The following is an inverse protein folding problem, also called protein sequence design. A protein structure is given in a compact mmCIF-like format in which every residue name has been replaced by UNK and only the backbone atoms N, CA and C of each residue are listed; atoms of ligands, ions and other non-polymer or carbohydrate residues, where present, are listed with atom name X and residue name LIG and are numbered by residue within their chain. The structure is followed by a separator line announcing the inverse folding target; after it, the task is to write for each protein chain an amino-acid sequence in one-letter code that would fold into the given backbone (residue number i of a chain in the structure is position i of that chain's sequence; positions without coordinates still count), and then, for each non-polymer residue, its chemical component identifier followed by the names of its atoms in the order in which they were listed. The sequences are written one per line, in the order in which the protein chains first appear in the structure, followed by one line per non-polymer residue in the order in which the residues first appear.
data_IF_083130557235
#
_entry.id   IF_083130557235
#
_cell.length_a   1.000
_cell.length_b   1.000
_cell.length_c   1.000
_cell.angle_alpha   90.00
_cell.angle_beta   90.00
_cell.angle_gamma   90.00
#
_symmetry.space_group_name_H-M   'P 1'
#
loop_
_entity.id
_entity.type
_entity.pdbx_description
1 polymer ?
#
# COMPACT_ATOMS: atom_id res chain seq x y z
N UNK A 1 -26.88 11.92 -8.90
CA UNK A 1 -25.15 11.47 -8.60
C UNK A 1 -25.74 11.22 -7.04
N UNK A 2 -26.31 11.79 -6.08
CA UNK A 2 -26.36 11.40 -4.71
C UNK A 2 -26.32 9.70 -4.49
N UNK A 3 -26.94 9.02 -5.47
CA UNK A 3 -27.39 7.54 -5.04
C UNK A 3 -26.24 6.27 -5.79
N UNK A 4 -25.08 7.20 -5.99
CA UNK A 4 -24.11 6.15 -5.91
C UNK A 4 -23.30 6.00 -4.67
N UNK A 5 -22.95 7.14 -4.23
CA UNK A 5 -22.28 7.36 -2.63
C UNK A 5 -23.32 6.56 -1.67
N UNK A 6 -24.38 6.38 -1.90
CA UNK A 6 -25.33 5.57 -0.63
C UNK A 6 -24.47 4.21 -0.93
N UNK A 7 -24.99 3.68 -2.40
CA UNK A 7 -24.77 2.44 -1.99
C UNK A 7 -22.94 1.76 -2.12
N UNK A 8 -22.21 2.71 -2.35
CA UNK A 8 -20.83 2.57 -2.00
C UNK A 8 -20.29 2.03 -0.71
N UNK A 9 -20.86 3.11 0.44
CA UNK A 9 -21.08 3.43 1.89
C UNK A 9 -22.03 2.04 2.56
N UNK A 10 -22.86 1.98 1.89
CA UNK A 10 -23.98 0.58 2.25
C UNK A 10 -23.15 -0.64 2.10
N UNK A 11 -22.18 -0.73 1.19
CA UNK A 11 -21.83 -1.82 0.61
C UNK A 11 -20.26 -2.01 1.37
N UNK A 12 -19.39 -1.07 1.94
CA UNK A 12 -18.56 -1.06 3.05
C UNK A 12 -18.98 -1.51 4.47
N UNK A 13 -20.22 -0.70 5.07
CA UNK A 13 -20.73 -0.68 6.05
C UNK A 13 -21.29 -3.06 5.87
N UNK A 14 -22.09 -2.94 4.86
CA UNK A 14 -22.10 -4.55 4.90
C UNK A 14 -21.12 -5.27 5.45
N UNK A 15 -19.80 -4.93 4.13
CA UNK A 15 -18.39 -5.61 4.40
C UNK A 15 -17.96 -5.76 5.49
N UNK A 16 -17.75 -4.85 6.50
CA UNK A 16 -17.70 -4.54 7.81
C UNK A 16 -18.33 -5.41 8.64
N UNK A 17 -19.78 -4.76 8.56
CA UNK A 17 -20.61 -5.51 9.31
C UNK A 17 -20.55 -7.47 8.96
N UNK A 18 -20.17 -7.83 8.10
CA UNK A 18 -19.73 -9.10 7.60
C UNK A 18 -18.76 -9.69 8.02
N UNK A 19 -17.93 -8.87 8.06
CA UNK A 19 -16.16 -8.90 8.85
C UNK A 19 -16.79 -9.41 10.10
N UNK A 20 -17.18 -8.60 10.85
CA UNK A 20 -17.88 -8.72 12.40
C UNK A 20 -18.67 -9.56 12.73
N UNK A 21 -19.49 -9.64 11.81
CA UNK A 21 -20.89 -10.82 12.06
C UNK A 21 -20.44 -12.39 11.77
N UNK A 22 -19.29 -12.66 11.44
CA UNK A 22 -18.82 -13.78 11.62
C UNK A 22 -18.80 -14.40 13.08
N UNK A 23 -20.11 -14.51 14.06
CA UNK A 23 -19.92 -15.19 15.38
C UNK A 23 -20.70 -16.50 14.70
N UNK A 24 -19.91 -17.43 15.04
CA UNK A 24 -19.96 -19.57 14.99
C UNK A 24 -19.20 -19.30 15.04
N UNK A 25 -19.07 -20.55 16.22
CA UNK A 25 -17.81 -21.38 16.96
C UNK A 25 -17.36 -22.49 16.74
N UNK A 26 -17.89 -22.44 15.51
CA UNK A 26 -17.21 -23.60 14.28
C UNK A 26 -16.40 -23.30 12.99
N UNK A 27 -15.88 -21.61 13.39
CA UNK A 27 -15.41 -21.45 12.22
C UNK A 27 -14.47 -20.69 12.60
N UNK A 28 -13.50 -20.75 13.70
CA UNK A 28 -12.54 -19.85 14.13
C UNK A 28 -11.38 -20.05 13.20
N UNK A 29 -11.17 -21.83 13.84
CA UNK A 29 -9.56 -22.14 12.70
C UNK A 29 -9.45 -22.38 11.08
N UNK A 30 -10.97 -21.87 10.76
CA UNK A 30 -10.90 -21.52 9.35
C UNK A 30 -10.25 -20.13 9.17
N UNK A 31 -10.92 -18.83 9.66
CA UNK A 31 -10.34 -17.55 9.62
C UNK A 31 -9.21 -17.64 10.01
N UNK A 32 -8.26 -18.19 11.55
CA UNK A 32 -7.12 -18.42 11.05
C UNK A 32 -5.99 -18.84 10.23
N UNK A 33 -6.74 -19.64 9.85
CA UNK A 33 -6.10 -20.61 8.26
C UNK A 33 -6.08 -19.46 6.74
N UNK A 34 -7.20 -18.54 7.26
CA UNK A 34 -6.98 -17.77 6.18
C UNK A 34 -6.02 -16.61 5.99
N UNK A 35 -5.88 -16.05 7.43
CA UNK A 35 -5.55 -14.86 7.80
C UNK A 35 -3.94 -15.40 7.76
N UNK A 36 -3.61 -16.37 8.02
CA UNK A 36 -2.13 -17.33 8.24
C UNK A 36 -1.80 -17.20 6.60
N UNK A 37 -2.97 -17.81 5.77
CA UNK A 37 -2.18 -17.97 4.52
C UNK A 37 -2.32 -16.62 3.66
N UNK A 38 -3.24 -15.62 4.35
CA UNK A 38 -2.71 -13.95 3.72
C UNK A 38 -1.50 -13.56 4.06
N UNK A 39 -0.99 -13.84 5.50
CA UNK A 39 0.27 -13.60 5.97
C UNK A 39 1.82 -14.12 4.92
N UNK A 40 1.58 -15.47 4.68
CA UNK A 40 2.30 -16.70 3.95
C UNK A 40 2.29 -15.60 2.25
N UNK A 41 0.86 -15.31 1.71
CA UNK A 41 1.12 -14.46 0.27
C UNK A 41 1.66 -13.45 0.29
N UNK A 42 1.81 -12.78 1.54
CA UNK A 42 2.10 -11.15 1.65
C UNK A 42 4.00 -10.68 2.05
N UNK A 43 4.06 -12.52 2.94
CA UNK A 43 5.46 -12.19 2.81
C UNK A 43 6.11 -12.78 1.63
N UNK A 44 6.22 -13.68 0.70
CA UNK A 44 6.48 -14.06 -0.41
C UNK A 44 6.47 -13.05 -1.24
N UNK A 45 5.41 -11.78 -1.78
CA UNK A 45 5.27 -11.38 -2.73
C UNK A 45 6.07 -10.19 -2.34
N UNK A 46 5.73 -9.47 -1.13
CA UNK A 46 6.68 -8.55 -0.12
C UNK A 46 8.38 -8.79 -0.22
N UNK A 47 8.48 -10.05 0.54
CA UNK A 47 9.81 -10.37 0.56
C UNK A 47 10.75 -10.57 -1.34
N UNK A 48 9.71 -10.89 -2.36
CA UNK A 48 10.46 -11.14 -4.04
C UNK A 48 10.87 -9.84 -3.92
N UNK A 49 9.82 -8.74 -3.72
CA UNK A 49 10.15 -7.91 -4.42
C UNK A 49 11.05 -6.73 -3.45
N UNK A 50 11.35 -7.01 -2.31
CA UNK A 50 12.68 -6.40 -1.40
C UNK A 50 13.79 -7.39 -1.90
N UNK A 51 14.02 -8.66 -2.06
CA UNK A 51 14.81 -9.27 -2.63
C UNK A 51 15.57 -8.82 -4.11
N UNK A 52 14.93 -8.32 -5.16
CA UNK A 52 14.76 -7.64 -6.69
C UNK A 52 15.81 -6.60 -6.29
N UNK A 53 14.86 -5.27 -5.31
CA UNK A 53 15.07 -4.09 -5.06
C UNK A 53 17.08 -4.60 -4.56
N UNK A 54 17.51 -5.25 -3.51
CA UNK A 54 18.61 -5.26 -3.21
C UNK A 54 19.87 -6.18 -4.06
N UNK A 55 19.19 -6.78 -5.04
CA UNK A 55 20.16 -7.56 -5.95
C UNK A 55 20.33 -6.47 -6.82
N UNK A 56 19.35 -5.58 -7.15
CA UNK A 56 19.60 -4.18 -7.94
C UNK A 56 20.36 -3.01 -7.16
N UNK A 57 20.86 -3.41 -6.21
CA UNK A 57 21.41 -2.51 -5.06
C UNK A 57 22.81 -2.84 -5.38
N UNK A 58 22.82 -4.40 -5.07
CA UNK A 58 24.51 -5.13 -5.27
C UNK A 58 24.74 -4.65 -6.35
N UNK A 59 24.57 -4.69 -7.40
CA UNK A 59 25.28 -5.11 -8.86
C UNK A 59 25.16 -3.89 -9.29
N UNK A 60 24.76 -2.66 -8.98
CA UNK A 60 24.53 -1.27 -9.57
C UNK A 60 24.97 -0.28 -8.53
N UNK A 61 26.00 0.73 -9.22
CA UNK A 61 26.42 2.03 -8.01
C UNK A 61 25.42 3.21 -8.31
N UNK A 62 24.13 2.72 -8.00
CA UNK A 62 23.00 3.43 -7.61
C UNK A 62 23.14 3.44 -6.30
N UNK A 63 22.27 5.05 -5.95
CA UNK A 63 22.45 5.09 -4.82
C UNK A 63 21.16 4.65 -4.28
N UNK A 64 21.17 4.35 -3.31
CA UNK A 64 19.45 3.21 -2.47
C UNK A 64 18.06 4.85 -2.37
N UNK A 65 18.31 5.95 -3.13
CA UNK A 65 17.37 6.68 -3.03
C UNK A 65 17.29 6.91 -4.49
N UNK A 66 17.88 6.69 -5.59
CA UNK A 66 17.56 6.37 -6.99
C UNK A 66 17.26 5.41 -7.31
N UNK A 67 17.44 4.42 -6.34
CA UNK A 67 16.34 3.21 -6.43
C UNK A 67 15.28 3.00 -5.84
N UNK A 68 15.07 3.51 -5.18
CA UNK A 68 13.58 3.30 -4.26
C UNK A 68 12.49 4.17 -5.34
N UNK A 69 13.32 5.72 -6.06
CA UNK A 69 12.46 6.19 -6.76
C UNK A 69 11.96 5.17 -7.94
N UNK A 70 12.89 4.58 -8.57
CA UNK A 70 12.73 3.71 -9.90
C UNK A 70 11.43 2.38 -9.08
N UNK A 71 11.83 1.96 -8.54
CA UNK A 71 10.38 0.89 -7.91
C UNK A 71 9.20 1.91 -7.72
N UNK A 72 9.37 3.39 -7.05
CA UNK A 72 8.21 3.80 -7.28
C UNK A 72 7.33 4.26 -8.95
N UNK A 73 8.12 4.65 -9.88
CA UNK A 73 8.08 4.86 -10.99
C UNK A 73 7.20 3.57 -11.71
N UNK A 74 8.18 3.02 -11.50
CA UNK A 74 7.51 1.33 -12.03
C UNK A 74 6.53 0.83 -11.28
N UNK A 75 6.12 1.15 -10.23
CA UNK A 75 4.95 1.17 -9.52
C UNK A 75 3.80 2.13 -10.34
N UNK A 76 3.68 3.30 -10.78
CA UNK A 76 3.11 4.02 -11.38
C UNK A 76 2.70 3.64 -12.80
N UNK A 77 4.16 3.29 -13.69
CA UNK A 77 3.63 2.62 -14.85
C UNK A 77 2.61 1.55 -14.82
N UNK A 78 3.16 0.53 -14.25
CA UNK A 78 2.26 -0.58 -14.02
C UNK A 78 0.92 -1.07 -13.58
N UNK A 79 0.62 0.48 -12.56
CA UNK A 79 -1.28 0.57 -12.50
C UNK A 79 -1.68 1.18 -13.53
N UNK A 80 -0.81 2.16 -14.67
CA UNK A 80 -1.30 2.88 -15.56
C UNK A 80 -1.87 1.94 -16.64
N UNK A 81 -1.09 0.36 -16.62
CA UNK A 81 -1.73 -0.82 -17.46
C UNK A 81 -2.63 -1.66 -16.73
N UNK A 82 -3.23 -1.16 -15.66
CA UNK A 82 -3.94 -2.09 -14.94
C UNK A 82 -3.34 -3.32 -13.93
N UNK A 83 -1.97 -3.54 -14.71
CA UNK A 83 -1.35 -5.19 -14.24
C UNK A 83 -1.13 -4.96 -12.74
N UNK A 84 -1.06 -3.87 -12.09
CA UNK A 84 -0.62 -3.49 -10.66
C UNK A 84 -1.49 -3.80 -9.20
N UNK A 85 -3.34 -3.68 -9.74
CA UNK A 85 -4.14 -4.05 -9.24
C UNK A 85 -4.26 -5.57 -8.88
N UNK A 86 -3.94 -6.26 -10.08
CA UNK A 86 -4.07 -7.87 -9.66
C UNK A 86 -2.95 -8.69 -8.68
N UNK A 87 -2.12 -7.80 -8.87
CA UNK A 87 -0.87 -8.01 -7.92
C UNK A 87 -1.45 -7.65 -6.35
N UNK A 88 -2.16 -6.32 -6.16
CA UNK A 88 -2.44 -6.12 -5.00
C UNK A 88 -3.53 -6.81 -4.82
N UNK A 89 -4.48 -7.65 -5.61
CA UNK A 89 -5.63 -8.52 -4.98
C UNK A 89 -5.10 -10.30 -4.35
N UNK A 90 -3.67 -10.01 -5.16
CA UNK A 90 -3.96 -11.62 -4.48
C UNK A 90 -2.54 -11.34 -3.57
N UNK A 91 -1.76 -10.57 -3.36
CA UNK A 91 -0.95 -10.31 -1.62
C UNK A 91 -1.21 -9.20 -1.07
N UNK A 92 -2.41 -8.60 -0.98
CA UNK A 92 -2.72 -7.75 -0.29
C UNK A 92 -2.09 -6.47 0.74
N UNK A 93 -1.35 -6.81 1.42
CA UNK A 93 -0.03 -5.94 2.43
C UNK A 93 1.29 -6.00 1.61
N UNK A 94 1.38 -7.23 0.97
CA UNK A 94 2.91 -7.78 0.46
C UNK A 94 3.36 -7.22 -1.03
N UNK A 95 2.01 -6.34 -1.43
CA UNK A 95 2.45 -5.25 -2.71
C UNK A 95 1.82 -3.99 -2.38
N UNK A 96 1.71 -3.77 -1.35
CA UNK A 96 1.08 -2.44 -1.27
C UNK A 96 2.16 -1.49 0.08
N UNK A 97 3.03 -2.54 0.64
CA UNK A 97 3.76 -1.63 1.62
C UNK A 97 5.32 -1.67 0.94
N UNK A 98 5.57 -2.38 -0.11
CA UNK A 98 6.56 -1.79 -0.64
C UNK A 98 6.90 -0.76 -0.94
N UNK A 99 7.28 0.09 -1.89
CA UNK A 99 7.71 1.41 -2.36
C UNK A 99 7.02 1.19 -3.44
N UNK A 100 7.35 0.32 -4.38
CA UNK A 100 6.79 0.43 -5.46
C UNK A 100 5.17 0.51 -5.49
N UNK A 101 4.24 0.27 -4.47
CA UNK A 101 3.12 -0.09 -3.53
C UNK A 101 2.81 1.73 -3.82
N UNK A 102 3.42 2.62 -3.05
CA UNK A 102 3.03 3.86 -2.84
C UNK A 102 3.22 4.34 -4.13
N UNK A 103 3.54 3.73 -5.13
CA UNK A 103 3.98 4.36 -6.57
C UNK A 103 2.55 3.98 -7.41
N UNK A 104 1.71 2.66 -6.87
CA UNK A 104 0.49 1.79 -7.55
C UNK A 104 -0.59 3.14 -6.40
N UNK A 105 -0.82 3.43 -5.09
CA UNK A 105 -1.39 4.20 -4.50
C UNK A 105 -1.59 6.06 -5.41
N UNK A 106 -0.41 6.54 -5.55
CA UNK A 106 -0.59 8.01 -6.37
C UNK A 106 -1.37 7.35 -7.37
N UNK A 107 -0.99 6.08 -8.58
CA UNK A 107 -1.58 6.55 -9.76
C UNK A 107 -3.00 5.94 -9.72
N UNK A 108 -3.44 4.90 -9.17
CA UNK A 108 -4.70 5.07 -8.71
C UNK A 108 -5.70 6.35 -8.21
N UNK A 109 -4.82 6.82 -7.38
CA UNK A 109 -6.04 8.30 -6.71
C UNK A 109 -5.71 9.12 -7.64
N UNK A 110 -4.86 9.40 -8.68
CA UNK A 110 -4.71 10.30 -10.44
C UNK A 110 -5.42 9.76 -11.16
N UNK A 111 -5.74 8.39 -11.30
CA UNK A 111 -6.55 7.77 -12.45
C UNK A 111 -8.09 8.56 -11.84
N UNK A 112 -8.83 7.88 -10.67
CA UNK A 112 -9.56 8.17 -10.05
C UNK A 112 -10.32 9.78 -9.61
N UNK A 113 -9.19 10.29 -9.50
CA UNK A 113 -8.90 12.34 -9.65
C UNK A 113 -9.11 12.56 -10.73
N UNK A 114 -8.74 11.94 -12.01
CA UNK A 114 -9.38 12.74 -13.28
C UNK A 114 -10.44 12.77 -14.38
N UNK A 115 -10.83 12.09 -13.40
CA UNK A 115 -12.43 11.96 -13.67
C UNK A 115 -13.30 13.80 -13.54
N UNK A 116 -12.67 14.06 -12.43
CA UNK A 116 -12.90 15.42 -11.88
C UNK A 116 -11.93 16.67 -12.80
N UNK A 117 -11.28 16.52 -13.83
CA UNK A 117 -10.28 17.39 -14.14
C UNK A 117 -8.81 17.02 -13.69
N UNK A 118 -8.21 17.90 -14.35
CA UNK A 118 -7.04 18.32 -13.59
C UNK A 118 -6.29 17.84 -12.92
N UNK A 119 -6.92 19.30 -11.89
CA UNK A 119 -6.63 19.06 -10.45
C UNK A 119 -7.43 17.87 -9.55
N UNK A 120 -8.41 17.92 -10.16
CA UNK A 120 -9.24 16.30 -9.29
C UNK A 120 -7.82 15.20 -9.03
N UNK A 121 -7.15 14.95 -10.37
CA UNK A 121 -6.02 14.02 -10.71
C UNK A 121 -4.84 14.06 -9.52
N UNK A 122 -4.40 15.79 -9.32
CA UNK A 122 -3.58 16.26 -8.46
C UNK A 122 -3.92 15.93 -6.99
N UNK A 123 -5.21 16.16 -6.48
CA UNK A 123 -5.69 15.51 -5.19
C UNK A 123 -6.23 14.96 -4.77
N UNK A 124 -6.42 14.14 -6.07
CA UNK A 124 -6.77 12.17 -5.78
C UNK A 124 -5.54 11.55 -5.71
N UNK A 125 -4.48 11.78 -5.85
CA UNK A 125 -3.17 11.34 -6.24
C UNK A 125 -2.97 11.51 -4.82
N UNK A 126 -2.72 12.70 -4.08
CA UNK A 126 -2.05 13.02 -2.81
C UNK A 126 -3.06 12.84 -1.53
N UNK A 127 -4.57 12.70 -1.86
CA UNK A 127 -5.23 11.84 -0.82
C UNK A 127 -5.41 10.91 -0.68
N UNK A 128 -4.81 9.77 -2.05
CA UNK A 128 -4.66 8.54 -1.81
C UNK A 128 -3.42 8.15 -1.19
N UNK A 129 -2.07 8.56 -1.11
CA UNK A 129 -1.10 8.55 -0.35
C UNK A 129 -1.13 9.24 1.68
N UNK A 130 -1.97 10.38 1.65
CA UNK A 130 -1.98 10.92 2.63
C UNK A 130 -1.86 10.05 3.68
N UNK A 131 -2.91 9.14 4.33
CA UNK A 131 -2.82 8.44 5.17
C UNK A 131 -1.59 7.87 5.60
N UNK A 132 -0.65 6.97 4.63
CA UNK A 132 0.25 6.36 4.72
C UNK A 132 1.66 7.28 5.58
N UNK A 133 1.55 8.40 4.48
CA UNK A 133 2.84 9.49 5.01
C UNK A 133 2.26 10.26 6.46
N UNK A 134 0.86 10.13 6.79
CA UNK A 134 0.68 10.87 8.25
C UNK A 134 0.87 10.15 9.03
N UNK A 135 1.05 8.64 8.93
CA UNK A 135 1.30 7.85 9.78
C UNK A 135 2.85 7.36 10.01
N UNK A 136 3.51 8.26 9.24
CA UNK A 136 5.24 7.53 9.06
C UNK A 136 5.49 9.53 9.59
N UNK A 137 4.73 10.01 9.33
CA UNK A 137 5.17 11.17 10.21
C UNK A 137 4.96 11.28 11.90
N UNK A 138 3.59 10.93 12.01
CA UNK A 138 3.40 10.56 13.41
C UNK A 138 4.38 9.83 14.55
N UNK A 139 4.53 8.34 13.63
CA UNK A 139 5.17 7.54 14.23
C UNK A 139 6.93 7.95 14.18
N UNK A 140 7.15 8.62 13.16
CA UNK A 140 8.96 8.60 13.41
C UNK A 140 9.12 9.71 14.42
N UNK A 141 8.21 11.05 14.36
CA UNK A 141 7.95 12.18 15.28
C UNK A 141 7.88 11.12 16.83
N UNK A 142 7.65 10.35 17.27
CA UNK A 142 7.29 9.83 18.30
C UNK A 142 8.46 8.92 18.83
N UNK A 143 8.77 8.66 18.16
CA UNK A 143 10.03 7.78 17.90
C UNK A 143 11.21 8.58 18.26
N UNK A 144 11.62 9.82 17.26
CA UNK A 144 12.63 10.38 17.54
C UNK A 144 12.56 11.01 18.42
N UNK A 145 11.55 11.35 19.71
CA UNK A 145 11.12 12.09 21.22
C UNK A 145 11.71 10.77 22.01
N UNK A 146 11.24 9.78 21.83
CA UNK A 146 11.95 8.49 22.75
C UNK A 146 13.89 8.29 22.30
N UNK A 147 13.66 8.12 21.71
CA UNK A 147 15.24 8.01 21.03
C UNK A 147 15.81 9.09 20.61
N UNK A 148 17.11 9.02 21.31
CA UNK A 148 17.98 10.31 20.91
C UNK A 148 18.92 9.56 19.82
N UNK A 149 18.95 10.40 18.66
CA UNK A 149 19.46 9.93 18.09
C UNK A 149 21.30 10.44 17.72
N UNK A 150 21.66 9.44 18.08
CA UNK A 150 23.59 9.27 18.16
C UNK A 150 23.90 9.45 16.80
N UNK A 151 24.48 10.80 15.78
CA UNK A 151 24.93 10.47 14.74
C UNK A 151 26.62 10.05 15.33
N UNK A 152 26.99 9.39 14.48
CA UNK A 152 28.41 8.66 14.32
C UNK A 152 29.07 9.92 13.57
N UNK A 153 29.98 10.84 14.10
CA UNK A 153 30.47 12.00 13.49
C UNK A 153 31.74 11.29 13.01
N UNK A 154 32.34 10.83 11.61
CA UNK A 154 33.02 10.24 11.15
C UNK A 154 34.23 11.71 10.73
#
# INVERSE_FOLDING_TARGET
MFRQSIKTSLFLKIKIWTVVSVRGRGRMYETYLEILWAFVKAFLVGGTICMIAQIIINFTDLTAGKILVLFMLAGVALQSLGLYQYLVEFAGAGATVPISGFGYLLASGAIKGAEKGLFGAFTGALSSASAGVSAAVIFSFLMALIFRSRTKRN
#
